data_IF_877808150057
#
_entry.id   IF_877808150057
#
_cell.length_a   1.000
_cell.length_b   1.000
_cell.length_c   1.000
_cell.angle_alpha   90.00
_cell.angle_beta   90.00
_cell.angle_gamma   90.00
#
_symmetry.space_group_name_H-M   'P 1'
#
loop_
_entity.id
_entity.type
_entity.pdbx_description
1 polymer ?
#
# COMPACT_ATOMS: atom_id res chain seq x y z
N UNK A 1 -11.83 -25.86 -17.26
CA UNK A 1 -12.38 -25.37 -16.37
C UNK A 1 -11.51 -24.07 -15.80
N UNK A 2 -12.25 -22.62 -16.68
CA UNK A 2 -11.96 -21.80 -16.78
C UNK A 2 -12.59 -21.31 -15.04
N UNK A 3 -11.21 -21.32 -14.59
CA UNK A 3 -11.54 -20.29 -12.79
C UNK A 3 -11.99 -19.33 -13.50
N UNK A 4 -13.23 -18.46 -12.65
CA UNK A 4 -13.21 -16.88 -13.04
C UNK A 4 -12.16 -15.74 -12.64
N UNK A 5 -12.03 -14.75 -13.47
CA UNK A 5 -11.15 -14.01 -12.95
C UNK A 5 -11.21 -13.66 -11.70
N UNK A 6 -10.26 -13.76 -11.07
CA UNK A 6 -10.69 -13.83 -9.30
C UNK A 6 -10.52 -12.16 -9.37
N UNK A 7 -11.56 -11.70 -8.49
CA UNK A 7 -11.68 -10.19 -8.52
C UNK A 7 -10.48 -9.77 -7.77
N UNK A 8 -9.95 -8.66 -8.39
CA UNK A 8 -8.35 -8.52 -8.06
C UNK A 8 -8.49 -7.75 -6.39
N UNK A 9 -7.69 -8.43 -5.53
CA UNK A 9 -7.75 -7.47 -4.16
C UNK A 9 -7.54 -6.33 -4.19
N UNK A 10 -8.56 -5.34 -3.70
CA UNK A 10 -7.98 -3.97 -3.42
C UNK A 10 -7.36 -3.68 -2.47
N UNK A 11 -5.91 -3.10 -3.12
CA UNK A 11 -4.42 -2.94 -1.99
C UNK A 11 -4.18 -1.46 -1.78
N UNK A 12 -4.01 -1.00 -0.87
CA UNK A 12 -3.36 0.52 -0.28
C UNK A 12 -2.16 -0.25 0.19
N UNK A 13 -1.29 1.15 -0.32
CA UNK A 13 0.38 0.86 -0.32
C UNK A 13 0.34 1.89 0.87
N UNK A 14 1.12 1.79 2.02
CA UNK A 14 1.54 2.66 2.89
C UNK A 14 3.61 2.91 2.84
N UNK A 15 3.85 4.39 2.12
CA UNK A 15 4.97 4.99 1.36
C UNK A 15 5.01 5.01 0.25
N UNK A 16 4.82 6.03 -0.42
CA UNK A 16 4.52 6.43 -1.59
C UNK A 16 6.33 7.24 -2.11
N UNK A 17 7.22 6.47 -1.73
CA UNK A 17 8.61 6.61 -2.57
C UNK A 17 8.55 5.98 -3.37
N UNK A 18 10.08 5.72 -3.58
CA UNK A 18 10.42 4.97 -5.05
C UNK A 18 9.99 3.24 -4.32
N UNK A 19 10.40 2.50 -3.37
CA UNK A 19 9.83 1.54 -3.12
C UNK A 19 7.95 0.95 -3.01
N UNK A 20 7.30 2.04 -2.88
CA UNK A 20 5.76 2.33 -2.57
C UNK A 20 5.53 1.96 -4.21
N UNK A 21 6.26 2.45 -5.32
CA UNK A 21 6.09 3.21 -7.07
C UNK A 21 6.31 1.85 -7.18
N UNK A 22 7.82 0.99 -7.21
CA UNK A 22 7.90 -0.04 -7.84
C UNK A 22 6.77 -0.98 -7.51
N UNK A 23 6.50 -1.35 -6.01
CA UNK A 23 5.60 -2.14 -5.94
C UNK A 23 3.97 -2.13 -6.61
N UNK A 24 3.40 -0.63 -6.92
CA UNK A 24 3.07 -0.70 -7.56
C UNK A 24 2.85 -1.07 -8.90
N UNK A 25 3.78 -0.75 -9.66
CA UNK A 25 3.87 -1.21 -10.76
C UNK A 25 4.08 -2.87 -10.98
N UNK A 26 4.94 -3.50 -10.07
CA UNK A 26 4.69 -5.19 -9.91
C UNK A 26 3.16 -5.40 -9.71
N UNK A 27 2.34 -5.10 -8.72
CA UNK A 27 1.29 -5.60 -8.47
C UNK A 27 0.25 -5.35 -9.85
N UNK A 28 0.14 -4.38 -10.83
CA UNK A 28 -0.26 -4.15 -11.90
C UNK A 28 0.18 -5.09 -12.71
N UNK A 29 0.90 -6.01 -12.58
CA UNK A 29 1.34 -6.96 -13.52
C UNK A 29 0.90 -8.59 -12.95
N UNK A 30 0.63 -8.60 -11.86
CA UNK A 30 0.86 -9.98 -11.44
C UNK A 30 -0.51 -10.82 -10.97
N UNK A 31 -1.78 -9.38 -11.30
CA UNK A 31 -3.40 -10.14 -11.41
C UNK A 31 -3.80 -10.35 -10.29
N UNK A 32 -3.33 -10.44 -9.01
CA UNK A 32 -4.02 -11.32 -8.04
C UNK A 32 -4.25 -9.40 -7.20
N UNK A 33 -3.13 -8.68 -6.90
CA UNK A 33 -3.70 -7.24 -6.55
C UNK A 33 -3.83 -6.11 -7.32
N UNK A 34 -5.06 -5.45 -6.96
CA UNK A 34 -5.24 -3.77 -7.50
C UNK A 34 -4.74 -2.98 -6.61
N UNK A 35 -3.49 -2.39 -6.73
CA UNK A 35 -2.96 -1.08 -5.59
C UNK A 35 -3.96 -0.29 -5.95
N UNK A 36 -4.70 0.96 -5.01
CA UNK A 36 -6.18 2.09 -5.60
C UNK A 36 -5.05 3.07 -5.00
N UNK A 37 -4.46 3.41 -3.90
CA UNK A 37 -3.73 4.40 -3.67
C UNK A 37 -2.62 4.26 -2.91
N UNK A 38 -2.00 5.64 -2.33
CA UNK A 38 -0.60 5.39 -1.65
C UNK A 38 -1.25 6.18 -0.04
N UNK A 39 -0.69 5.41 1.35
CA UNK A 39 -0.83 6.46 2.14
C UNK A 39 0.80 6.84 2.52
N UNK A 40 1.06 7.84 2.61
CA UNK A 40 2.29 8.70 3.31
C UNK A 40 2.59 9.86 4.09
N UNK A 41 2.82 9.91 5.13
CA UNK A 41 3.36 11.27 6.02
C UNK A 41 3.64 12.62 5.63
N UNK A 42 4.47 12.38 3.93
CA UNK A 42 4.89 13.59 3.17
C UNK A 42 3.75 14.17 2.33
N UNK A 43 2.09 13.23 2.51
CA UNK A 43 1.25 13.79 1.82
C UNK A 43 0.82 14.92 2.19
N UNK A 44 0.67 15.36 3.04
CA UNK A 44 0.46 16.60 4.17
C UNK A 44 0.73 17.98 3.15
N UNK A 45 1.45 17.70 2.53
CA UNK A 45 2.15 19.35 1.80
C UNK A 45 1.21 19.85 0.45
N UNK A 46 1.26 18.70 -0.56
CA UNK A 46 0.78 18.91 -1.43
C UNK A 46 -0.02 17.43 -2.03
N UNK A 47 -1.04 17.59 -2.97
CA UNK A 47 -1.80 16.66 -3.52
C UNK A 47 -0.81 15.70 -4.80
N UNK A 48 -0.60 14.91 -4.23
CA UNK A 48 0.72 13.96 -5.28
C UNK A 48 -0.02 12.48 -5.80
N UNK A 49 0.39 12.67 -6.89
CA UNK A 49 0.11 10.93 -8.06
C UNK A 49 1.38 10.20 -7.97
N UNK A 50 1.56 9.22 -7.49
CA UNK A 50 2.74 8.11 -8.06
C UNK A 50 2.41 7.00 -8.68
N UNK A 51 3.03 6.38 -9.46
CA UNK A 51 2.33 5.68 -10.49
C UNK A 51 0.93 5.10 -11.14
N UNK A 52 0.58 6.78 -11.11
CA UNK A 52 -1.26 6.70 -11.47
C UNK A 52 -2.27 7.23 -10.21
N UNK A 53 -1.34 6.80 -9.08
CA UNK A 53 -2.74 6.35 -8.35
C UNK A 53 -2.43 7.33 -6.96
N UNK A 54 -3.22 8.42 -6.29
CA UNK A 54 -3.46 9.47 -5.48
C UNK A 54 -2.64 9.12 -4.00
N UNK A 55 -1.80 9.85 -3.68
CA UNK A 55 -1.55 9.86 -2.69
C UNK A 55 -2.06 10.20 -1.09
N UNK A 56 -2.22 9.77 -0.48
CA UNK A 56 -3.58 10.31 0.92
C UNK A 56 -2.48 10.51 2.06
N UNK A 57 -2.72 11.70 3.27
CA UNK A 57 -2.07 11.77 4.28
C UNK A 57 -2.92 9.95 5.52
N UNK A 58 -2.02 9.74 5.96
CA UNK A 58 -2.44 8.96 7.05
C UNK A 58 -3.63 8.76 7.63
N UNK A 59 -4.35 9.85 8.26
CA UNK A 59 -5.58 10.73 8.50
C UNK A 59 -6.37 9.91 8.04
N UNK A 60 -6.30 9.74 6.62
CA UNK A 60 -7.51 9.64 5.72
C UNK A 60 -7.52 7.94 5.68
N UNK A 61 -6.62 6.98 6.72
CA UNK A 61 -6.79 6.45 6.77
C UNK A 61 -7.90 5.03 6.77
N UNK A 62 -8.50 5.32 7.59
CA UNK A 62 -9.51 4.73 8.30
C UNK A 62 -11.38 5.05 7.44
N UNK A 63 -11.31 6.10 7.41
CA UNK A 63 -11.90 6.61 6.46
C UNK A 63 -11.78 5.86 5.05
N UNK A 64 -10.90 6.48 4.12
CA UNK A 64 -10.83 5.58 3.04
C UNK A 64 -10.88 4.04 2.84
N UNK A 65 -10.06 3.23 3.51
CA UNK A 65 -10.52 1.67 3.51
C UNK A 65 -11.85 1.38 4.03
N UNK A 66 -12.51 2.11 4.44
CA UNK A 66 -13.75 2.03 4.98
C UNK A 66 -14.66 2.17 2.96
N UNK A 67 -14.47 3.34 2.93
CA UNK A 67 -15.36 3.65 1.55
C UNK A 67 -14.72 2.89 0.36
N UNK A 68 -13.42 2.29 0.13
CA UNK A 68 -12.81 1.68 -0.88
C UNK A 68 -12.77 0.25 -0.65
N UNK A 69 -13.31 -0.40 0.62
CA UNK A 69 -13.52 -1.51 1.04
C UNK A 69 -11.73 -2.16 0.87
N UNK A 70 -10.79 -1.11 1.39
CA UNK A 70 -9.78 -1.40 1.21
C UNK A 70 -9.19 -2.76 2.18
N UNK A 71 -8.92 -4.58 1.98
CA UNK A 71 -8.80 -5.12 3.06
C UNK A 71 -7.36 -5.24 3.69
N UNK A 72 -6.48 -5.29 2.61
CA UNK A 72 -5.25 -5.22 2.64
C UNK A 72 -4.07 -3.75 2.47
N UNK A 73 -3.05 -3.85 3.28
CA UNK A 73 -2.56 -2.72 3.34
C UNK A 73 -0.71 -3.03 2.99
N UNK A 74 -0.51 -2.89 2.39
CA UNK A 74 1.63 -3.22 2.26
C UNK A 74 2.30 -1.83 2.74
N UNK A 75 2.70 -2.38 3.19
CA UNK A 75 3.99 -1.22 4.07
C UNK A 75 5.18 -1.69 3.11
N UNK A 76 5.83 -0.30 2.41
CA UNK A 76 6.27 0.03 1.33
C UNK A 76 7.98 0.92 2.03
N UNK A 77 8.09 0.21 3.69
CA UNK A 77 9.34 1.58 4.08
C UNK A 77 10.49 0.36 4.20
N UNK A 78 10.99 -0.15 3.45
CA UNK A 78 12.51 -1.59 3.55
C UNK A 78 13.16 -1.10 4.35
N UNK A 79 13.72 0.76 5.00
CA UNK A 79 14.96 0.94 5.57
C UNK A 79 13.90 1.57 6.72
N UNK A 80 13.11 1.50 7.12
CA UNK A 80 12.53 1.89 8.38
C UNK A 80 13.13 1.28 9.80
N UNK A 81 13.78 2.22 10.48
CA UNK A 81 13.96 1.71 11.67
C UNK A 81 12.72 0.86 12.62
N UNK A 82 13.23 0.30 13.25
CA UNK A 82 12.40 -0.86 14.39
C UNK A 82 11.01 -0.25 15.17
N UNK A 83 11.57 1.14 15.38
CA UNK A 83 10.72 2.09 16.17
C UNK A 83 9.48 2.86 15.58
N UNK A 84 10.24 3.04 13.72
CA UNK A 84 9.11 3.73 13.18
C UNK A 84 8.04 2.51 13.01
N UNK A 85 8.79 1.18 12.12
CA UNK A 85 7.82 0.26 11.72
C UNK A 85 7.25 0.08 13.01
N UNK A 86 7.34 -0.05 14.20
CA UNK A 86 5.88 -0.40 15.62
C UNK A 86 4.90 0.87 15.29
N UNK A 87 5.84 2.24 14.72
CA UNK A 87 4.86 3.43 14.94
C UNK A 87 3.86 3.47 14.20
N UNK A 88 3.84 2.87 12.97
CA UNK A 88 3.21 2.84 11.42
C UNK A 88 2.67 1.52 11.92
N UNK A 89 2.96 0.28 12.58
CA UNK A 89 1.68 -0.74 12.74
C UNK A 89 0.85 -0.44 13.89
N UNK A 90 0.88 0.21 14.58
CA UNK A 90 0.46 0.93 16.26
C UNK A 90 -0.93 1.72 14.78
N UNK A 91 0.01 2.57 14.23
CA UNK A 91 -1.71 3.44 13.27
C UNK A 91 -2.30 2.63 12.54
N UNK A 92 -1.73 1.66 11.64
CA UNK A 92 -2.48 1.09 10.38
C UNK A 92 -3.10 -0.06 11.57
N UNK A 93 -3.20 -0.66 12.65
CA UNK A 93 -3.69 -1.53 13.46
C UNK A 93 -5.11 -0.79 13.89
N UNK A 94 -5.55 0.08 13.89
CA UNK A 94 -6.84 0.53 14.39
C UNK A 94 -8.10 0.49 13.26
N UNK A 95 -7.45 0.08 11.95
CA UNK A 95 -8.35 0.32 10.53
C UNK A 95 -9.00 -1.08 10.78
N UNK A 96 -8.53 -2.30 11.54
CA UNK A 96 -9.17 -3.61 11.18
C UNK A 96 -9.40 -4.17 9.54
N UNK A 97 -7.68 -3.52 9.01
CA UNK A 97 -7.07 -4.54 7.53
C UNK A 97 -6.08 -5.10 7.90
N UNK A 98 -6.34 -6.33 7.28
CA UNK A 98 -5.10 -6.98 6.63
C UNK A 98 -3.32 -6.29 6.73
N UNK A 99 -2.35 -6.71 7.28
CA UNK A 99 -1.03 -5.40 7.28
C UNK A 99 -0.14 -6.81 6.47
N UNK A 100 0.33 -6.31 5.58
CA UNK A 100 1.39 -6.90 5.09
C UNK A 100 3.15 -6.22 4.74
N UNK A 101 4.30 -6.98 5.01
CA UNK A 101 5.28 -5.37 4.59
C UNK A 101 5.77 -6.34 3.64
N UNK A 102 6.33 -5.01 2.76
CA UNK A 102 7.61 -5.25 1.98
C UNK A 102 8.97 -5.87 2.64
N UNK A 103 8.82 -6.64 3.16
CA UNK A 103 9.94 -7.48 3.88
C UNK A 103 11.25 -7.37 2.25
N UNK A 104 12.33 -6.76 2.42
CA UNK A 104 13.03 -6.91 0.78
C UNK A 104 12.89 -8.05 0.10
N UNK A 105 12.33 -8.48 -0.91
CA UNK A 105 11.85 -9.61 -1.70
C UNK A 105 13.63 -9.27 -2.21
N UNK A 106 14.57 -10.10 -2.48
CA UNK A 106 15.22 -10.16 -3.25
C UNK A 106 14.71 -10.37 -4.16
N UNK A 107 15.26 -9.35 -5.35
CA UNK A 107 14.91 -9.36 -6.83
C UNK A 107 13.15 -10.11 -7.17
N UNK A 108 12.44 -8.91 -7.38
CA UNK A 108 12.06 -8.01 -8.65
C UNK A 108 12.80 -7.79 -9.56
N UNK A 109 13.94 -7.80 -10.33
CA UNK A 109 14.99 -7.39 -10.87
C UNK A 109 15.45 -8.79 -11.98
N UNK A 110 14.71 -9.30 -12.68
CA UNK A 110 15.32 -10.60 -13.73
C UNK A 110 13.82 -10.35 -14.74
#
# INVERSE_FOLDING_TARGET
HTRPPLAREAVAIYGAGDPGARLAQAMQGDGQYCPVCFFDEKARREQRTIAGLRVFPPEQLAELTAIWSIRLIVVALPAASGERMGAVLRMLGGAGVGIKFLRALPDLAD
#
